data_IF_840683522906
#
_entry.id   IF_840683522906
#
_cell.length_a   1.000
_cell.length_b   1.000
_cell.length_c   1.000
_cell.angle_alpha   90.00
_cell.angle_beta   90.00
_cell.angle_gamma   90.00
#
_symmetry.space_group_name_H-M   'P 1'
#
loop_
_entity.id
_entity.type
_entity.pdbx_description
1 polymer ?
#
# COMPACT_ATOMS: atom_id res chain seq x y z
N UNK A 1 -15.60 -9.45 -6.42
CA UNK A 1 -15.18 -8.04 -6.48
C UNK A 1 -15.59 -7.42 -5.37
N UNK A 2 -14.26 -7.46 -4.30
CA UNK A 2 -14.88 -6.99 -2.89
C UNK A 2 -15.03 -5.20 -2.97
N UNK A 3 -14.36 -5.01 -4.26
CA UNK A 3 -14.11 -3.38 -3.60
C UNK A 3 -14.68 -2.56 -5.37
N UNK A 4 -15.28 -2.92 -5.94
CA UNK A 4 -16.25 -2.55 -7.44
C UNK A 4 -17.05 -1.55 -6.70
N UNK A 5 -18.29 -1.73 -5.86
CA UNK A 5 -18.81 -0.79 -5.07
C UNK A 5 -18.36 0.54 -4.91
N UNK A 6 -17.58 0.67 -4.33
CA UNK A 6 -16.37 1.84 -3.70
C UNK A 6 -15.73 2.80 -4.58
N UNK A 7 -15.15 1.69 -6.06
CA UNK A 7 -14.67 2.52 -7.33
C UNK A 7 -15.87 3.40 -8.02
N UNK A 8 -17.16 2.45 -8.22
CA UNK A 8 -17.89 3.13 -8.54
C UNK A 8 -18.93 4.33 -8.00
N UNK A 9 -18.42 4.59 -6.89
CA UNK A 9 -19.03 5.33 -6.08
C UNK A 9 -18.05 7.09 -6.16
N UNK A 10 -16.37 6.73 -6.96
CA UNK A 10 -15.70 7.61 -6.90
C UNK A 10 -15.61 8.49 -8.42
N UNK A 11 -15.52 7.42 -9.30
CA UNK A 11 -16.05 8.07 -10.58
C UNK A 11 -16.13 6.82 -11.75
N UNK A 12 -17.33 7.15 -12.62
CA UNK A 12 -17.06 6.38 -13.56
C UNK A 12 -16.53 5.73 -14.17
N UNK A 13 -15.23 6.88 -14.54
CA UNK A 13 -14.08 6.19 -15.02
C UNK A 13 -12.80 5.30 -14.53
N UNK A 14 -13.05 5.74 -13.69
CA UNK A 14 -12.38 5.12 -12.51
C UNK A 14 -12.76 3.27 -12.17
N UNK A 15 -14.04 3.48 -12.06
CA UNK A 15 -14.93 2.29 -11.93
C UNK A 15 -14.73 0.90 -12.54
N UNK A 16 -14.88 1.67 -14.16
CA UNK A 16 -14.49 1.24 -15.37
C UNK A 16 -12.55 0.70 -15.60
N UNK A 17 -12.17 1.40 -15.68
CA UNK A 17 -10.46 1.22 -15.22
C UNK A 17 -10.15 -0.45 -14.39
N UNK A 18 -10.65 0.01 -13.45
CA UNK A 18 -10.60 -0.52 -11.85
C UNK A 18 -11.33 -2.09 -12.38
N UNK A 19 -12.37 -2.32 -13.00
CA UNK A 19 -12.93 -3.42 -13.59
C UNK A 19 -12.55 -3.98 -14.52
N UNK A 20 -11.87 -3.33 -15.44
CA UNK A 20 -11.02 -3.76 -16.53
C UNK A 20 -9.39 -4.33 -15.97
N UNK A 21 -9.04 -3.99 -15.00
CA UNK A 21 -7.66 -4.60 -14.22
C UNK A 21 -8.16 -5.70 -13.47
N UNK A 22 -9.21 -5.82 -12.87
CA UNK A 22 -9.90 -6.88 -11.90
C UNK A 22 -9.99 -7.86 -12.93
N UNK A 23 -11.01 -7.64 -13.90
CA UNK A 23 -11.16 -8.92 -15.20
C UNK A 23 -9.70 -9.59 -16.16
N UNK A 24 -8.84 -8.51 -15.90
CA UNK A 24 -7.25 -8.74 -16.76
C UNK A 24 -7.80 -8.27 -18.25
N UNK A 25 -8.76 -7.24 -18.57
CA UNK A 25 -8.94 -7.03 -20.46
C UNK A 25 -7.69 -5.76 -20.33
N UNK A 26 -6.41 -6.45 -20.63
CA UNK A 26 -5.60 -5.42 -21.33
C UNK A 26 -5.57 -4.12 -22.29
N UNK A 27 -6.75 -4.28 -23.16
CA UNK A 27 -6.76 -3.73 -24.28
C UNK A 27 -7.49 -2.64 -23.60
N UNK A 28 -8.60 -2.62 -22.77
CA UNK A 28 -9.68 -1.94 -22.14
C UNK A 28 -9.35 -1.02 -21.63
N UNK A 29 -7.90 -1.75 -20.50
CA UNK A 29 -7.12 -0.67 -19.51
C UNK A 29 -6.15 0.06 -20.67
N UNK A 30 -5.56 -0.52 -21.29
CA UNK A 30 -4.71 0.46 -22.11
C UNK A 30 -5.72 1.64 -22.75
N UNK A 31 -6.52 1.19 -23.35
CA UNK A 31 -7.11 2.38 -23.54
C UNK A 31 -7.75 3.41 -22.65
N UNK A 32 -8.65 2.92 -21.75
CA UNK A 32 -9.12 3.97 -21.05
C UNK A 32 -8.04 4.76 -19.85
N UNK A 33 -6.82 3.86 -20.05
CA UNK A 33 -5.31 4.87 -19.69
C UNK A 33 -4.92 6.08 -20.53
N UNK A 34 -5.79 6.10 -21.49
CA UNK A 34 -5.63 7.29 -23.06
C UNK A 34 -4.79 6.75 -23.81
N UNK A 35 -4.79 5.53 -24.06
CA UNK A 35 -4.28 4.56 -25.00
C UNK A 35 -3.02 4.30 -25.08
N UNK A 36 -2.05 3.68 -26.06
CA UNK A 36 -0.52 3.47 -26.43
C UNK A 36 0.39 4.63 -26.58
N UNK A 37 -0.25 5.97 -27.21
CA UNK A 37 0.64 6.88 -27.59
C UNK A 37 0.00 8.01 -26.35
N UNK A 38 -0.36 7.86 -25.40
CA UNK A 38 -0.73 8.76 -24.27
C UNK A 38 0.02 9.77 -23.83
N UNK A 39 0.16 10.95 -24.26
CA UNK A 39 1.49 11.96 -23.12
C UNK A 39 1.21 11.81 -21.88
N UNK A 40 2.43 11.60 -21.27
CA UNK A 40 2.49 11.80 -20.22
C UNK A 40 1.38 12.78 -18.93
N UNK A 41 1.24 14.02 -19.58
CA UNK A 41 0.23 15.06 -19.10
C UNK A 41 -1.36 14.27 -18.90
N UNK A 42 -1.24 13.46 -19.94
CA UNK A 42 -3.11 12.98 -20.36
C UNK A 42 -3.32 12.16 -19.72
N UNK A 43 -2.35 11.27 -18.52
CA UNK A 43 -2.61 10.00 -18.05
C UNK A 43 -3.83 9.97 -17.11
N UNK A 44 -5.10 9.77 -17.32
CA UNK A 44 -6.34 9.92 -16.37
C UNK A 44 -5.73 8.99 -14.67
N UNK A 45 -5.11 8.66 -14.48
CA UNK A 45 -4.63 7.98 -13.27
C UNK A 45 -3.38 7.91 -13.19
N UNK A 46 -2.71 7.89 -11.76
CA UNK A 46 -1.52 8.20 -11.48
C UNK A 46 -0.92 7.21 -10.35
N UNK A 47 -0.16 7.01 -9.86
CA UNK A 47 0.40 6.65 -8.70
C UNK A 47 0.18 8.16 -7.63
N UNK A 48 -0.05 8.22 -6.44
CA UNK A 48 0.38 9.52 -5.23
C UNK A 48 0.98 9.19 -4.90
N UNK A 49 1.69 9.86 -4.78
CA UNK A 49 3.10 10.21 -3.78
C UNK A 49 2.86 11.11 -2.86
N UNK A 50 2.96 11.05 -1.48
CA UNK A 50 2.88 11.78 -0.35
C UNK A 50 4.47 11.63 0.28
N UNK A 51 5.27 13.10 0.55
CA UNK A 51 6.47 12.74 1.45
C UNK A 51 6.14 13.24 3.05
N UNK A 52 7.37 11.70 3.27
CA UNK A 52 7.29 10.92 4.68
C UNK A 52 7.84 12.76 5.41
N UNK A 53 7.09 13.03 6.45
CA UNK A 53 7.16 14.21 7.21
C UNK A 53 8.56 13.95 8.20
N UNK A 54 8.73 13.28 8.46
CA UNK A 54 10.21 12.50 9.15
C UNK A 54 11.49 12.48 8.04
N UNK A 55 12.44 12.91 8.15
CA UNK A 55 13.67 12.12 7.79
C UNK A 55 14.38 10.72 7.78
N UNK A 56 14.74 10.94 7.16
CA UNK A 56 15.76 9.15 6.71
C UNK A 56 17.04 9.13 7.91
N UNK A 57 17.33 8.04 8.05
CA UNK A 57 19.35 8.58 8.74
C UNK A 57 20.10 9.01 8.21
N UNK A 58 19.80 9.76 7.03
CA UNK A 58 20.83 10.09 5.94
C UNK A 58 20.31 11.48 6.18
N UNK A 59 19.58 12.10 6.62
CA UNK A 59 18.56 13.82 6.82
C UNK A 59 17.91 13.61 5.37
N UNK A 60 17.41 12.40 4.52
CA UNK A 60 16.84 13.35 3.87
C UNK A 60 15.28 12.87 3.76
N UNK A 61 14.39 13.47 3.00
CA UNK A 61 12.88 13.53 3.09
C UNK A 61 12.39 12.45 2.28
N UNK A 62 11.99 11.29 2.26
CA UNK A 62 11.46 10.26 1.41
C UNK A 62 9.64 10.73 0.54
N UNK A 63 10.01 10.15 -0.74
CA UNK A 63 8.64 10.33 -1.33
C UNK A 63 7.70 9.14 -1.32
N UNK A 64 7.12 8.62 -0.34
CA UNK A 64 6.26 7.19 0.00
C UNK A 64 4.95 7.42 -1.01
N UNK A 65 4.74 6.32 -1.79
CA UNK A 65 4.08 5.88 -2.97
C UNK A 65 2.45 5.83 -1.62
N UNK A 66 1.48 6.43 -1.57
CA UNK A 66 -0.02 6.41 -0.85
C UNK A 66 -1.22 5.86 -1.21
N UNK A 67 -1.40 6.02 -2.62
CA UNK A 67 -2.61 5.56 -3.16
C UNK A 67 -2.12 6.39 -4.60
N UNK A 68 -3.66 6.17 -4.81
CA UNK A 68 -3.55 7.29 -6.69
C UNK A 68 -4.22 7.97 -6.67
N UNK A 69 -4.23 8.72 -7.69
CA UNK A 69 -4.40 10.23 -7.91
C UNK A 69 -4.58 10.46 -9.33
N UNK A 70 -6.26 11.13 -9.74
CA UNK A 70 -6.45 11.34 -11.10
C UNK A 70 -6.23 13.23 -11.09
N UNK A 71 -5.43 13.42 -11.85
CA UNK A 71 -4.83 14.85 -11.72
C UNK A 71 -5.67 15.31 -12.96
N UNK A 72 -6.56 14.86 -13.86
CA UNK A 72 -7.37 15.27 -14.99
C UNK A 72 -8.64 16.08 -14.11
N UNK A 73 -9.40 15.56 -13.01
CA UNK A 73 -10.21 15.67 -12.40
C UNK A 73 -9.95 15.89 -10.91
N UNK A 74 -10.49 16.69 -10.27
CA UNK A 74 -10.35 17.29 -9.13
C UNK A 74 -10.94 17.00 -7.97
N UNK A 75 -10.57 15.23 -7.92
CA UNK A 75 -11.19 14.64 -6.63
C UNK A 75 -10.06 14.20 -5.86
N UNK A 76 -10.27 13.98 -4.44
CA UNK A 76 -9.27 14.05 -3.76
C UNK A 76 -8.68 12.10 -4.08
N UNK A 77 -6.91 12.29 -3.68
CA UNK A 77 -6.37 10.91 -3.73
C UNK A 77 -6.97 9.47 -3.12
N UNK A 78 -7.09 8.72 -3.74
CA UNK A 78 -7.49 7.86 -3.47
C UNK A 78 -6.22 6.86 -2.80
N UNK A 79 -6.30 6.52 -1.31
CA UNK A 79 -5.44 5.81 -0.59
C UNK A 79 -5.59 4.53 -0.20
N UNK A 80 -4.80 3.32 -0.96
CA UNK A 80 -4.66 2.26 -1.31
C UNK A 80 -3.69 1.81 -0.17
N UNK A 81 -2.47 2.06 0.57
CA UNK A 81 -1.85 1.88 1.25
C UNK A 81 -1.94 2.06 2.72
N UNK A 82 -2.98 1.37 3.01
CA UNK A 82 -3.45 1.33 4.59
C UNK A 82 -2.51 0.59 5.67
N UNK A 83 -1.44 0.17 5.31
CA UNK A 83 -0.85 -0.54 6.86
C UNK A 83 1.00 -0.46 6.60
N UNK A 84 1.55 -0.42 7.56
CA UNK A 84 2.78 0.44 7.26
C UNK A 84 3.12 -1.07 7.99
N UNK A 85 4.40 -1.32 6.92
CA UNK A 85 5.30 -2.30 7.55
C UNK A 85 6.93 -2.06 7.89
N UNK A 86 7.22 -3.18 9.08
CA UNK A 86 8.81 -2.45 9.27
C UNK A 86 9.35 -4.10 9.46
N UNK A 87 10.92 -3.61 8.28
CA UNK A 87 11.54 -5.04 8.47
C UNK A 87 11.93 -5.02 9.84
N UNK A 88 11.92 -6.26 10.71
CA UNK A 88 12.01 -6.47 11.80
C UNK A 88 12.75 -8.06 12.04
N UNK A 89 14.32 -8.14 12.71
CA UNK A 89 14.87 -9.15 12.98
C UNK A 89 14.24 -10.17 13.20
N UNK A 90 14.04 -11.74 12.64
CA UNK A 90 13.18 -12.51 13.05
C UNK A 90 13.41 -13.01 14.63
N UNK A 91 12.91 -13.23 15.51
CA UNK A 91 12.55 -13.83 16.76
C UNK A 91 13.63 -15.24 16.86
N UNK A 92 14.40 -15.13 17.62
CA UNK A 92 14.81 -17.09 18.05
C UNK A 92 14.25 -18.00 18.52
N UNK A 93 12.92 -17.53 18.87
CA UNK A 93 11.97 -18.35 19.23
C UNK A 93 11.07 -19.04 17.73
N UNK A 94 11.09 -18.73 16.83
CA UNK A 94 10.74 -19.04 15.77
C UNK A 94 11.24 -20.43 14.85
N UNK A 95 13.04 -20.41 15.38
CA UNK A 95 14.01 -20.53 14.98
C UNK A 95 13.59 -22.46 14.91
N UNK A 96 12.82 -22.86 16.03
CA UNK A 96 12.71 -24.50 16.44
C UNK A 96 11.58 -25.51 15.45
N UNK A 97 11.06 -24.56 14.56
CA UNK A 97 10.13 -25.71 13.68
C UNK A 97 11.38 -25.96 12.72
N UNK A 98 11.87 -27.05 12.75
CA UNK A 98 12.89 -27.78 11.85
C UNK A 98 12.67 -28.17 10.64
N UNK A 99 11.94 -28.36 9.60
CA UNK A 99 10.80 -28.83 8.14
C UNK A 99 10.30 -27.63 7.54
N UNK A 100 11.27 -26.60 7.22
CA UNK A 100 11.18 -25.77 6.24
C UNK A 100 12.33 -25.11 5.73
N UNK A 101 12.77 -25.51 4.33
CA UNK A 101 13.55 -25.67 3.41
C UNK A 101 13.55 -24.65 2.58
N UNK A 102 13.72 -23.18 2.92
CA UNK A 102 13.88 -22.44 2.07
C UNK A 102 15.46 -21.95 2.11
N UNK A 103 15.80 -22.02 0.82
CA UNK A 103 17.25 -21.86 0.62
C UNK A 103 17.50 -20.12 0.79
N UNK A 104 18.43 -19.86 1.34
CA UNK A 104 18.72 -18.59 1.96
C UNK A 104 19.87 -18.62 0.49
N UNK A 105 19.88 -17.09 0.36
CA UNK A 105 20.64 -16.88 -1.26
C UNK A 105 21.55 -16.17 -0.05
N UNK A 106 23.31 -16.52 -0.30
CA UNK A 106 24.63 -16.07 0.40
C UNK A 106 25.14 -15.52 -1.16
N UNK A 107 24.89 -13.21 -0.11
CA UNK A 107 25.81 -12.76 -1.07
C UNK A 107 27.39 -12.50 -0.32
N UNK A 108 27.83 -13.12 -0.78
CA UNK A 108 29.80 -12.82 0.00
C UNK A 108 30.06 -11.39 -0.16
N UNK A 109 29.98 -9.76 0.18
CA UNK A 109 30.94 -9.46 0.27
C UNK A 109 30.39 -8.12 1.03
N UNK A 110 31.10 -7.67 2.15
CA UNK A 110 31.54 -6.92 3.41
C UNK A 110 30.25 -6.58 4.20
N UNK A 111 30.88 -6.63 5.49
CA UNK A 111 29.93 -6.98 6.95
C UNK A 111 28.89 -5.93 7.36
N UNK A 112 28.34 -6.40 7.24
CA UNK A 112 26.93 -5.94 8.31
C UNK A 112 25.94 -7.16 9.00
N UNK A 113 25.85 -7.88 10.20
CA UNK A 113 25.02 -8.86 10.51
C UNK A 113 23.73 -8.44 10.34
N UNK A 114 23.11 -8.71 9.53
CA UNK A 114 21.73 -9.02 9.55
C UNK A 114 21.34 -10.31 9.17
N UNK A 115 21.10 -10.91 10.48
CA UNK A 115 20.19 -12.04 10.12
C UNK A 115 18.92 -12.21 9.32
N UNK A 116 18.08 -13.36 9.56
CA UNK A 116 17.06 -13.77 8.60
C UNK A 116 15.87 -12.45 9.42
N UNK A 117 15.62 -11.81 7.96
CA UNK A 117 14.29 -10.49 8.75
C UNK A 117 13.21 -11.01 7.84
N UNK A 118 11.83 -11.21 8.62
CA UNK A 118 10.40 -11.77 7.95
C UNK A 118 10.12 -10.02 8.44
N UNK A 119 8.94 -9.92 7.75
CA UNK A 119 8.17 -8.66 7.42
C UNK A 119 6.81 -9.04 8.09
N UNK A 120 6.89 -8.34 9.28
CA UNK A 120 5.42 -8.76 10.17
C UNK A 120 4.61 -7.41 9.66
N UNK A 121 3.19 -8.04 9.39
CA UNK A 121 2.02 -6.90 9.44
C UNK A 121 1.67 -6.21 10.69
N UNK A 122 2.38 -5.04 10.63
CA UNK A 122 1.11 -4.54 11.91
C UNK A 122 -0.51 -4.12 11.85
N UNK A 123 -0.94 -4.84 13.01
CA UNK A 123 -2.57 -4.88 12.33
C UNK A 123 -2.87 -3.08 12.96
N UNK A 124 -3.77 -2.55 12.41
CA UNK A 124 -4.30 -1.15 12.01
C UNK A 124 -4.66 -1.04 12.79
N UNK A 125 -3.94 0.03 14.08
CA UNK A 125 -4.93 1.05 15.02
C UNK A 125 -5.28 1.48 14.66
N UNK A 126 -6.92 1.15 14.90
CA UNK A 126 -8.59 2.05 15.17
C UNK A 126 -8.23 2.86 16.38
N UNK A 127 -7.79 4.03 16.17
CA UNK A 127 -7.62 4.70 17.65
C UNK A 127 -8.97 5.39 17.84
N UNK A 128 -10.24 5.25 17.30
CA UNK A 128 -11.12 6.11 17.23
C UNK A 128 -12.32 5.75 17.85
N UNK A 129 -12.49 4.34 17.73
CA UNK A 129 -14.00 3.57 18.55
C UNK A 129 -14.26 2.73 19.46
N UNK A 130 -13.27 3.29 20.40
CA UNK A 130 -12.97 2.91 21.62
C UNK A 130 -13.09 4.02 22.80
N UNK A 131 -13.36 5.16 22.37
CA UNK A 131 -13.60 6.01 23.26
C UNK A 131 -15.37 6.20 23.28
N UNK A 132 -16.20 5.40 22.41
CA UNK A 132 -17.81 5.69 23.00
C UNK A 132 -18.31 4.73 24.09
N UNK A 133 -17.36 3.75 23.83
CA UNK A 133 -17.85 1.93 24.48
C UNK A 133 -17.63 2.37 25.92
N UNK A 134 -16.72 3.87 26.60
CA UNK A 134 -16.38 3.88 27.94
C UNK A 134 -17.58 4.35 28.78
N UNK A 135 -18.05 5.46 27.89
CA UNK A 135 -19.04 6.35 28.52
C UNK A 135 -20.35 6.05 28.75
N UNK A 136 -20.50 4.67 28.52
CA UNK A 136 -22.09 4.14 28.58
C UNK A 136 -21.97 3.21 29.75
N UNK A 137 -21.06 3.04 30.57
CA UNK A 137 -21.22 2.20 31.79
C UNK A 137 -20.81 3.05 33.02
N UNK A 138 -20.51 4.44 32.88
CA UNK A 138 -21.01 5.46 34.02
C UNK A 138 -22.19 6.23 34.34
N UNK A 139 -23.42 5.31 34.37
CA UNK A 139 -25.00 6.23 34.93
C UNK A 139 -25.10 4.93 35.62
N UNK A 140 -25.04 5.20 37.63
CA UNK A 140 -26.24 4.80 38.06
C UNK A 140 -27.19 5.23 38.17
#
# INVERSE_FOLDING_TARGET
MRDQEKADQINPLFAELHRAADVGDWHMFVNLMGGPLAKRCDLPLRTYYEYRPEENSYGEFLRVIKGLSMPLISIPPVITRLREFRIVKKSSEGAERLDDCCLSFDLKARPRPLGPVSITVLGLKNNQIRKSRNNMRSVK
#
